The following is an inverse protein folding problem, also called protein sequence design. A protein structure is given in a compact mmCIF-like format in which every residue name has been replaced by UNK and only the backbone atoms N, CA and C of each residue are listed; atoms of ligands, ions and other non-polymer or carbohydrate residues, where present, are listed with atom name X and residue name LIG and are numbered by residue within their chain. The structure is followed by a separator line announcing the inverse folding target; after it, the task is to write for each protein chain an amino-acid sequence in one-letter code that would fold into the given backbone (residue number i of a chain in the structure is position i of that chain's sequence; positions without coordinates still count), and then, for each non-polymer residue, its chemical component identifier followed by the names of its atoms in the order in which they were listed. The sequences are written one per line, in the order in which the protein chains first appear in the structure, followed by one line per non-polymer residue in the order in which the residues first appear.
data_IF_696518192710
#
_entry.id   IF_696518192710
#
_cell.length_a   1.000
_cell.length_b   1.000
_cell.length_c   1.000
_cell.angle_alpha   90.00
_cell.angle_beta   90.00
_cell.angle_gamma   90.00
#
_symmetry.space_group_name_H-M   'P 1'
#
loop_
_entity.id
_entity.type
_entity.pdbx_description
1 polymer ?
#
# COMPACT_ATOMS: atom_id res chain seq x y z
N UNK A 1 -20.02 23.00 0.50
CA UNK A 1 -19.48 21.56 0.04
C UNK A 1 -19.30 20.53 1.10
N UNK A 2 -19.15 19.60 1.58
CA UNK A 2 -19.19 18.24 2.11
C UNK A 2 -17.80 18.39 2.38
N UNK A 3 -16.65 18.44 2.74
CA UNK A 3 -15.27 18.20 2.72
C UNK A 3 -15.04 17.10 2.32
N UNK A 4 -14.17 16.60 1.26
CA UNK A 4 -14.03 15.29 0.79
C UNK A 4 -12.96 14.94 1.22
N UNK A 5 -12.88 14.25 2.61
CA UNK A 5 -11.78 13.30 3.33
C UNK A 5 -11.25 12.16 2.95
N UNK A 6 -10.06 12.17 2.52
CA UNK A 6 -9.38 11.29 2.27
C UNK A 6 -8.09 11.15 2.94
N UNK A 7 -7.39 9.81 2.99
CA UNK A 7 -6.48 9.69 3.79
C UNK A 7 -5.75 8.65 2.86
N UNK A 8 -4.16 8.28 3.27
CA UNK A 8 -3.08 7.41 2.84
C UNK A 8 -3.92 6.26 2.16
N UNK A 9 -3.47 5.70 1.63
CA UNK A 9 -3.82 4.36 0.73
C UNK A 9 -5.50 4.01 -0.33
N UNK A 10 -6.14 5.72 0.25
CA UNK A 10 -7.24 5.61 -0.44
C UNK A 10 -7.15 5.40 -2.47
N UNK A 11 -7.88 5.14 -3.05
CA UNK A 11 -8.09 5.15 -4.52
C UNK A 11 -8.71 6.27 -5.41
N UNK A 12 -7.55 6.87 -5.75
CA UNK A 12 -8.68 8.12 -6.69
C UNK A 12 -8.10 8.03 -7.94
N UNK A 13 -9.32 8.25 -8.59
CA UNK A 13 -9.77 7.78 -9.93
C UNK A 13 -10.16 8.54 -11.22
N UNK A 14 -9.51 9.39 -12.35
CA UNK A 14 -9.95 10.26 -13.21
C UNK A 14 -10.80 9.79 -14.03
N UNK A 15 -11.50 11.10 -14.69
CA UNK A 15 -12.37 10.43 -15.72
C UNK A 15 -11.44 9.97 -17.31
N UNK A 16 -10.60 9.87 -17.22
CA UNK A 16 -9.13 9.19 -18.01
C UNK A 16 -9.24 7.63 -18.23
N UNK A 17 -9.54 7.33 -16.52
CA UNK A 17 -9.02 6.70 -16.27
C UNK A 17 -7.81 5.76 -15.99
N UNK A 18 -7.44 6.84 -15.06
CA UNK A 18 -5.97 7.09 -14.50
C UNK A 18 -6.12 6.57 -12.75
N UNK A 19 -5.10 5.60 -12.33
CA UNK A 19 -5.74 5.15 -11.15
C UNK A 19 -4.52 6.16 -10.04
N UNK A 20 -4.46 7.01 -8.87
CA UNK A 20 -4.13 7.25 -8.04
C UNK A 20 -4.23 6.79 -6.53
N UNK A 21 -2.87 6.38 -5.66
CA UNK A 21 -3.00 6.49 -4.90
C UNK A 21 -2.98 7.39 -3.87
N UNK A 22 -3.56 8.13 -3.08
CA UNK A 22 -3.36 9.40 -1.94
C UNK A 22 -1.90 8.94 -0.91
N UNK A 23 -1.19 9.84 -1.00
CA UNK A 23 -0.11 9.69 -0.35
C UNK A 23 -0.12 10.46 1.01
N UNK A 24 -0.04 10.23 2.34
CA UNK A 24 0.13 10.56 3.22
C UNK A 24 -0.93 11.43 4.08
N UNK A 25 -0.81 12.65 4.98
CA UNK A 25 -1.97 13.16 5.03
C UNK A 25 -2.01 14.59 4.96
N UNK A 26 -1.23 14.94 4.98
CA UNK A 26 -0.66 16.58 4.49
C UNK A 26 -0.96 16.35 3.10
N UNK A 27 -2.41 17.79 2.89
CA UNK A 27 -2.66 17.95 2.15
C UNK A 27 -3.28 19.42 1.58
N UNK A 28 -3.18 19.97 0.26
CA UNK A 28 -3.56 21.37 0.10
C UNK A 28 -5.35 21.17 0.03
N UNK A 29 -5.65 22.51 0.42
CA UNK A 29 -7.05 22.64 0.75
C UNK A 29 -8.39 21.96 -0.10
N UNK A 30 -8.13 22.23 -1.56
CA UNK A 30 -8.67 21.75 -2.47
C UNK A 30 -8.52 20.54 -3.62
N UNK A 31 -7.13 19.57 -2.89
CA UNK A 31 -7.06 18.80 -3.36
C UNK A 31 -6.23 17.58 -2.36
N UNK A 32 -5.81 16.30 -3.32
CA UNK A 32 -4.76 15.66 -2.21
C UNK A 32 -3.66 15.31 -3.19
N UNK A 33 -2.44 15.24 -2.57
CA UNK A 33 -1.16 14.35 -2.87
C UNK A 33 -1.04 13.07 -2.96
N UNK A 34 -0.67 12.26 -4.11
CA UNK A 34 -1.06 11.08 -4.68
C UNK A 34 0.33 10.97 -5.28
N UNK A 35 0.14 9.22 -5.09
CA UNK A 35 1.13 8.53 -6.05
C UNK A 35 0.47 8.31 -7.90
N UNK A 36 1.07 8.55 -8.46
CA UNK A 36 0.07 7.67 -10.00
C UNK A 36 0.54 5.97 -9.40
N UNK A 37 -0.25 5.08 -9.60
CA UNK A 37 -0.09 3.76 -9.53
C UNK A 37 -0.40 2.79 -10.87
N UNK A 38 -1.78 2.98 -11.47
CA UNK A 38 -2.17 2.68 -12.45
C UNK A 38 -2.32 3.34 -13.53
N UNK A 39 -2.37 2.93 -15.06
CA UNK A 39 -3.48 3.29 -16.19
C UNK A 39 -4.09 2.31 -16.92
N UNK A 40 -5.01 3.15 -17.56
CA UNK A 40 -5.63 2.03 -18.87
C UNK A 40 -4.84 1.74 -19.75
N UNK A 41 -4.78 0.32 -20.14
CA UNK A 41 -3.78 -0.17 -21.58
C UNK A 41 -3.92 0.55 -22.59
N UNK A 42 -4.97 1.33 -23.01
CA UNK A 42 -5.20 2.66 -23.84
C UNK A 42 -4.81 3.36 -23.47
N UNK A 43 -4.14 4.16 -22.23
CA UNK A 43 -3.58 5.53 -22.12
C UNK A 43 -1.93 4.82 -22.01
N UNK A 44 -1.63 3.92 -21.96
CA UNK A 44 -0.22 3.49 -21.05
C UNK A 44 0.29 2.02 -21.19
N UNK A 45 1.52 1.83 -21.98
CA UNK A 45 1.85 0.39 -21.77
C UNK A 45 3.64 0.61 -20.92
N UNK A 46 3.78 -0.20 -19.60
CA UNK A 46 4.91 -0.37 -19.86
C UNK A 46 5.46 -1.50 -20.46
N UNK A 47 6.62 -1.48 -20.48
CA UNK A 47 7.56 -2.80 -21.10
C UNK A 47 8.13 -3.78 -20.23
N UNK A 48 7.80 -2.93 -18.87
CA UNK A 48 7.68 -4.19 -17.67
C UNK A 48 7.09 -5.14 -17.80
N UNK A 49 7.72 -6.25 -17.63
CA UNK A 49 6.75 -7.49 -17.72
C UNK A 49 5.85 -8.32 -16.51
N UNK A 50 6.24 -7.25 -15.12
CA UNK A 50 5.37 -6.77 -14.16
C UNK A 50 4.66 -5.96 -13.65
N UNK A 51 3.80 -5.51 -14.82
CA UNK A 51 3.31 -4.43 -14.85
C UNK A 51 1.82 -4.50 -15.56
N UNK A 52 1.72 -5.41 -16.29
CA UNK A 52 0.18 -6.06 -16.53
C UNK A 52 -0.28 -6.28 -15.45
N UNK A 53 -1.64 -5.93 -15.54
CA UNK A 53 -3.28 -6.38 -14.58
C UNK A 53 -4.19 -6.58 -15.46
N UNK A 54 -4.75 -8.08 -15.60
CA UNK A 54 -5.68 -8.45 -16.21
C UNK A 54 -6.63 -9.06 -15.92
N UNK A 55 -7.03 -9.13 -14.13
CA UNK A 55 -7.21 -9.97 -13.44
C UNK A 55 -9.39 -8.71 -13.51
N UNK A 56 -9.44 -7.85 -14.33
CA UNK A 56 -10.59 -7.42 -14.03
C UNK A 56 -11.50 -7.29 -15.48
N UNK A 57 -12.30 -6.31 -15.28
CA UNK A 57 -13.13 -6.30 -17.15
C UNK A 57 -12.28 -5.04 -17.80
N UNK A 58 -11.37 -4.40 -17.21
CA UNK A 58 -10.26 -3.79 -18.34
C UNK A 58 -8.95 -4.32 -18.02
N UNK A 59 -7.82 -4.06 -18.76
CA UNK A 59 -6.94 -3.70 -18.87
C UNK A 59 -5.91 -2.46 -18.04
N UNK A 60 -5.20 -3.16 -17.27
CA UNK A 60 -4.43 -1.88 -16.80
C UNK A 60 -3.08 -2.20 -16.38
N UNK A 61 -2.01 -0.96 -16.37
CA UNK A 61 -0.83 -1.49 -16.77
C UNK A 61 -0.60 -0.55 -15.10
N UNK A 62 0.35 -0.75 -14.21
CA UNK A 62 0.98 -0.58 -13.09
C UNK A 62 2.29 0.11 -13.31
N UNK A 63 2.23 1.49 -13.05
CA UNK A 63 3.88 2.77 -13.14
C UNK A 63 4.68 1.52 -12.44
N UNK A 64 6.35 1.41 -12.70
CA UNK A 64 7.55 1.38 -12.02
C UNK A 64 8.35 2.53 -12.13
N UNK A 65 9.19 2.02 -11.25
CA UNK A 65 10.28 3.44 -11.03
C UNK A 65 9.88 4.60 -11.06
N UNK A 66 10.02 5.47 -12.52
CA UNK A 66 9.62 6.69 -12.81
C UNK A 66 8.75 6.89 -13.55
N UNK A 67 8.30 6.06 -14.12
CA UNK A 67 7.04 5.39 -15.43
C UNK A 67 5.62 6.77 -14.90
N UNK A 68 5.32 6.63 -13.84
CA UNK A 68 4.60 7.41 -13.58
C UNK A 68 4.33 8.84 -13.72
N UNK A 69 5.70 9.21 -13.21
CA UNK A 69 5.89 10.50 -13.15
C UNK A 69 6.26 10.98 -14.21
N UNK A 70 7.09 10.95 -15.42
CA UNK A 70 7.15 10.55 -16.83
C UNK A 70 6.35 10.98 -17.37
N UNK A 71 4.95 9.86 -17.16
CA UNK A 71 3.62 9.80 -18.00
C UNK A 71 2.78 11.01 -17.74
N UNK A 72 2.71 11.36 -16.59
CA UNK A 72 1.68 12.19 -15.81
C UNK A 72 2.22 13.56 -16.26
N UNK A 73 3.71 13.84 -16.02
CA UNK A 73 4.20 15.35 -16.46
C UNK A 73 4.00 15.33 -18.07
N UNK A 74 4.17 14.80 -19.17
CA UNK A 74 3.96 14.70 -20.04
C UNK A 74 2.76 15.19 -20.73
N UNK A 75 1.93 13.84 -20.33
CA UNK A 75 0.50 13.89 -21.00
C UNK A 75 -0.68 14.36 -20.14
N UNK A 76 -0.30 14.19 -18.93
CA UNK A 76 -1.44 14.94 -17.94
C UNK A 76 -0.66 15.87 -17.22
N UNK A 77 -0.47 17.40 -17.36
CA UNK A 77 0.33 18.35 -16.22
C UNK A 77 -0.65 18.69 -15.41
N UNK A 78 -1.91 18.93 -15.79
CA UNK A 78 -3.22 19.27 -14.72
C UNK A 78 -3.35 18.53 -13.57
N UNK A 79 -2.30 17.05 -13.26
CA UNK A 79 -1.91 16.49 -12.19
C UNK A 79 -0.70 16.51 -11.82
N UNK A 80 -0.31 17.53 -11.73
CA UNK A 80 0.97 18.17 -11.05
C UNK A 80 0.35 19.39 -10.64
N UNK A 81 0.21 19.09 -9.25
CA UNK A 81 -0.22 20.50 -8.50
C UNK A 81 0.56 21.33 -7.96
N UNK A 82 0.67 22.13 -7.51
CA UNK A 82 1.71 23.12 -6.38
C UNK A 82 1.60 22.78 -4.87
N UNK A 83 2.86 22.33 -4.61
CA UNK A 83 2.61 21.86 -3.11
C UNK A 83 3.09 22.94 -2.75
N UNK A 84 2.58 24.24 -1.97
CA UNK A 84 3.09 25.72 -1.73
C UNK A 84 4.21 25.52 -0.32
N UNK A 85 4.66 24.28 0.59
CA UNK A 85 5.59 24.41 1.54
C UNK A 85 6.80 23.22 0.30
N UNK A 86 6.89 22.71 0.04
CA UNK A 86 7.52 22.52 -1.04
C UNK A 86 8.28 23.39 -2.01
N UNK A 87 7.26 24.54 -2.73
CA UNK A 87 7.77 25.31 -3.75
C UNK A 87 7.67 24.93 -4.48
N UNK A 88 7.19 23.45 -5.20
CA UNK A 88 7.58 22.71 -6.42
C UNK A 88 6.08 22.12 -6.89
N UNK A 89 5.67 21.50 -8.22
CA UNK A 89 4.82 20.32 -7.95
C UNK A 89 5.05 19.44 -8.02
N UNK A 90 4.19 18.74 -7.52
CA UNK A 90 4.25 17.01 -7.21
C UNK A 90 3.12 16.57 -7.70
N UNK A 91 3.02 15.49 -7.81
CA UNK A 91 1.00 14.24 -8.38
C UNK A 91 0.46 15.02 -7.34
N UNK A 92 -0.77 14.96 -7.11
CA UNK A 92 -2.04 14.90 -7.26
C UNK A 92 -3.17 15.55 -7.85
N UNK A 93 -4.50 15.89 -6.59
CA UNK A 93 -5.43 15.62 -7.99
C UNK A 93 -6.54 16.73 -7.32
N UNK A 94 -6.90 17.92 -7.88
CA UNK A 94 -7.37 18.59 -7.60
C UNK A 94 -9.02 17.24 -6.67
N UNK A 95 -9.84 18.01 -6.13
CA UNK A 95 -11.27 17.24 -5.78
C UNK A 95 -12.27 17.57 -7.23
N UNK A 96 -12.03 18.76 -7.46
CA UNK A 96 -12.94 18.43 -9.13
C UNK A 96 -12.95 17.54 -10.22
N UNK A 97 -11.65 16.94 -10.14
CA UNK A 97 -10.97 16.22 -11.10
C UNK A 97 -11.12 14.55 -11.00
N UNK A 98 -11.42 14.67 -9.57
CA UNK A 98 -11.78 13.18 -8.86
C UNK A 98 -12.95 12.47 -9.34
N UNK A 99 -12.87 11.36 -10.91
CA UNK A 99 -14.55 10.48 -10.89
C UNK A 99 -14.70 9.48 -10.00
N UNK A 100 -13.90 8.74 -9.29
CA UNK A 100 -14.22 7.82 -8.37
C UNK A 100 -13.44 7.73 -7.44
N UNK A 101 -13.59 7.42 -6.35
CA UNK A 101 -13.07 7.23 -5.33
C UNK A 101 -12.97 6.03 -4.39
N UNK A 102 -11.68 4.84 -4.47
CA UNK A 102 -12.01 3.36 -3.78
C UNK A 102 -11.38 3.44 -2.19
N UNK A 103 -12.54 3.57 -1.39
CA UNK A 103 -11.88 3.18 0.07
C UNK A 103 -11.62 2.18 0.70
N UNK A 104 -10.41 1.74 0.96
CA UNK A 104 -9.86 0.58 1.52
C UNK A 104 -10.61 -0.55 2.19
N UNK A 105 -11.72 0.05 3.24
CA UNK A 105 -11.98 -0.18 4.25
C UNK A 105 -13.52 -1.03 3.68
N UNK A 106 -14.33 -0.21 3.01
CA UNK A 106 -15.14 0.06 2.27
C UNK A 106 -15.17 -1.69 1.05
N UNK A 107 -14.21 -0.98 0.15
CA UNK A 107 -13.68 -2.47 -0.54
C UNK A 107 -13.59 -3.98 0.06
N UNK A 108 -13.00 -3.71 1.13
CA UNK A 108 -12.70 -5.28 2.02
C UNK A 108 -13.92 -5.55 2.54
N UNK A 109 -14.91 -4.50 2.99
CA UNK A 109 -16.45 -5.00 3.38
C UNK A 109 -17.23 -6.13 1.95
N UNK A 110 -17.26 -5.55 1.17
CA UNK A 110 -17.68 -5.47 -0.17
C UNK A 110 -16.86 -7.17 -0.48
N UNK A 111 -15.54 -7.15 -0.77
CA UNK A 111 -14.95 -8.46 -0.94
C UNK A 111 -15.19 -9.85 0.12
N UNK A 112 -15.34 -8.98 1.24
CA UNK A 112 -15.94 -10.24 2.41
C UNK A 112 -17.26 -10.65 1.81
N UNK A 113 -18.29 -9.54 1.66
CA UNK A 113 -19.94 -9.87 1.18
C UNK A 113 -20.22 -10.73 -0.20
N UNK A 114 -19.16 -11.24 -0.55
CA UNK A 114 -18.57 -12.21 -1.42
C UNK A 114 -18.59 -13.07 -1.44
N UNK A 115 -19.48 -14.29 -1.15
CA UNK A 115 -19.70 -15.55 -1.14
C UNK A 115 -18.16 -16.08 -2.09
N UNK A 116 -17.36 -16.90 -1.07
CA UNK A 116 -16.26 -17.79 -1.70
C UNK A 116 -16.08 -17.58 -2.87
N UNK A 117 -15.69 -16.69 -3.81
CA UNK A 117 -15.38 -16.76 -5.36
C UNK A 117 -14.00 -17.33 -6.01
N UNK A 118 -12.93 -17.42 -4.77
CA UNK A 118 -12.25 -17.47 -5.57
C UNK A 118 -10.59 -17.82 -4.14
N UNK A 119 -10.44 -18.90 -4.88
CA UNK A 119 -9.30 -19.20 -3.53
C UNK A 119 -8.23 -18.19 -2.80
N UNK A 120 -7.93 -16.63 -3.23
CA UNK A 120 -7.29 -15.64 -2.98
C UNK A 120 -8.35 -15.31 -1.74
N UNK A 121 -9.67 -14.77 -2.47
CA UNK A 121 -10.38 -14.58 -1.41
C UNK A 121 -10.63 -15.10 0.07
N UNK A 122 -10.74 -16.60 -0.28
CA UNK A 122 -11.00 -17.20 0.76
C UNK A 122 -9.75 -17.01 1.40
N UNK A 123 -8.19 -17.28 1.11
CA UNK A 123 -6.78 -17.17 2.23
C UNK A 123 -6.76 -15.82 2.63
N UNK A 124 -7.49 -14.52 2.16
CA UNK A 124 -7.60 -13.60 2.61
C UNK A 124 -8.39 -13.42 3.98
N UNK A 125 -9.45 -14.02 3.87
CA UNK A 125 -10.50 -13.74 5.33
C UNK A 125 -10.01 -15.01 6.05
N UNK A 126 -9.43 -15.72 5.72
CA UNK A 126 -9.06 -16.96 6.58
C UNK A 126 -8.02 -16.31 7.31
N UNK A 127 -6.95 -15.30 6.61
CA UNK A 127 -5.97 -14.74 7.43
C UNK A 127 -6.42 -13.26 8.30
N UNK A 128 -7.37 -12.78 7.95
CA UNK A 128 -8.40 -11.96 8.45
C UNK A 128 -9.22 -12.30 10.06
N UNK A 129 -9.99 -13.60 9.59
CA UNK A 129 -10.69 -14.04 11.06
C UNK A 129 -9.69 -14.71 11.77
N UNK A 130 -8.25 -15.28 11.65
CA UNK A 130 -7.49 -15.75 12.38
C UNK A 130 -6.84 -14.54 13.27
N UNK A 131 -6.57 -13.50 12.95
CA UNK A 131 -6.34 -11.76 13.44
C UNK A 131 -7.70 -11.31 14.42
N UNK A 132 -8.67 -11.50 13.58
CA UNK A 132 -9.80 -10.95 14.18
C UNK A 132 -10.14 -11.61 15.74
N UNK A 133 -9.79 -13.23 15.49
CA UNK A 133 -10.47 -14.01 16.33
C UNK A 133 -9.31 -13.65 17.32
N UNK A 134 -8.06 -13.78 17.75
CA UNK A 134 -7.36 -13.29 18.35
C UNK A 134 -7.12 -12.34 19.22
N UNK A 135 -7.41 -11.56 18.65
CA UNK A 135 -7.11 -9.83 18.97
C UNK A 135 -8.68 -9.42 19.27
N UNK A 136 -9.81 -9.54 19.22
CA UNK A 136 -11.23 -8.71 19.24
C UNK A 136 -11.19 -7.90 18.78
N UNK A 137 -10.50 -7.73 17.69
CA UNK A 137 -9.99 -6.64 16.64
C UNK A 137 -11.42 -6.42 15.78
N UNK A 138 -12.33 -5.03 15.66
CA UNK A 138 -13.58 -5.25 14.42
C UNK A 138 -12.91 -4.95 13.16
N UNK A 139 -13.97 -5.68 12.15
CA UNK A 139 -13.64 -4.98 11.08
C UNK A 139 -12.98 -3.96 10.25
N UNK A 140 -13.78 -3.08 10.85
CA UNK A 140 -13.43 -1.74 10.18
C UNK A 140 -12.31 -0.92 10.37
N UNK A 141 -11.05 -1.82 11.34
CA UNK A 141 -9.51 -1.47 11.30
C UNK A 141 -8.74 -2.21 10.61
N UNK A 142 -9.67 -2.69 9.17
CA UNK A 142 -8.85 -3.15 8.26
C UNK A 142 -9.23 -2.50 7.17
N UNK A 143 -8.25 -2.65 5.94
CA UNK A 143 -8.77 -2.75 4.29
C UNK A 143 -8.01 -2.88 3.19
N UNK A 144 -8.33 -3.15 2.07
CA UNK A 144 -7.12 -3.64 1.51
C UNK A 144 -6.62 -2.54 0.19
N UNK A 145 -5.35 -2.91 0.17
CA UNK A 145 -4.91 -2.15 -1.17
C UNK A 145 -4.58 -2.65 -2.63
N UNK A 146 -3.76 -2.21 -3.14
CA UNK A 146 -3.24 -2.44 -4.60
C UNK A 146 -4.02 -3.46 -5.76
N UNK A 147 -3.97 -4.63 -5.67
CA UNK A 147 -4.86 -5.27 -6.88
C UNK A 147 -6.19 -5.32 -6.35
N UNK A 148 -6.55 -5.98 -4.99
CA UNK A 148 -7.77 -6.33 -4.04
C UNK A 148 -8.53 -4.57 -4.00
N UNK A 149 -8.51 -3.90 -4.15
CA UNK A 149 -8.36 -2.28 -3.97
C UNK A 149 -8.87 -2.07 -5.69
N UNK A 150 -8.59 -2.39 -6.17
CA UNK A 150 -8.95 -2.02 -7.78
C UNK A 150 -9.67 -3.29 -8.32
N UNK A 151 -10.06 -4.05 -8.08
CA UNK A 151 -10.64 -5.33 -8.10
C UNK A 151 -9.97 -5.91 -9.84
N UNK A 152 -8.98 -5.87 -9.77
CA UNK A 152 -8.37 -7.01 -10.95
C UNK A 152 -7.20 -7.79 -10.62
N UNK A 153 -7.27 -8.17 -9.39
CA UNK A 153 -6.18 -9.24 -8.64
C UNK A 153 -6.39 -10.91 -9.57
N UNK A 154 -5.35 -11.62 -9.59
CA UNK A 154 -5.60 -12.58 -9.94
C UNK A 154 -5.88 -13.52 -8.95
N UNK A 155 -6.47 -14.52 -8.80
CA UNK A 155 -6.51 -15.28 -7.67
C UNK A 155 -5.65 -16.55 -7.69
N UNK A 156 -4.62 -17.18 -8.54
CA UNK A 156 -3.43 -18.10 -8.84
C UNK A 156 -2.67 -16.69 -8.49
N UNK A 157 -2.33 -15.83 -7.96
CA UNK A 157 -1.06 -15.20 -8.58
C UNK A 157 -0.60 -13.79 -7.82
N UNK A 158 -1.64 -12.68 -7.22
CA UNK A 158 -2.12 -11.78 -6.49
C UNK A 158 -1.37 -12.19 -5.32
N UNK A 159 -0.80 -11.72 -4.64
CA UNK A 159 -1.00 -11.05 -3.43
C UNK A 159 -1.91 -10.95 -2.51
N UNK A 160 -2.25 -11.22 -1.28
CA UNK A 160 -2.56 -10.52 -0.01
C UNK A 160 -2.19 -8.80 0.34
N UNK A 161 -3.11 -8.23 -0.01
CA UNK A 161 -2.32 -6.90 0.45
C UNK A 161 -3.23 -6.01 1.53
N UNK A 162 -2.93 -6.27 2.84
CA UNK A 162 -4.11 -5.71 3.73
C UNK A 162 -3.26 -4.40 4.45
N UNK A 163 -4.29 -3.76 4.39
CA UNK A 163 -4.06 -2.01 5.69
C UNK A 163 -4.43 -2.54 6.86
N UNK A 164 -3.21 -2.09 8.10
CA UNK A 164 -4.20 -1.76 9.49
C UNK A 164 -4.44 -0.30 9.51
N UNK A 165 -6.04 0.11 10.16
CA UNK A 165 -5.91 1.38 10.39
C UNK A 165 -5.57 1.39 12.22
N UNK A 166 -4.93 2.15 12.43
CA UNK A 166 -4.41 3.22 13.62
C UNK A 166 -3.10 3.02 14.56
N UNK A 167 -2.37 3.33 15.04
CA UNK A 167 -1.17 2.89 15.51
C UNK A 167 -1.43 1.49 16.73
N UNK A 168 -2.25 1.88 17.44
CA UNK A 168 -2.39 0.84 18.70
C UNK A 168 -2.83 -0.30 18.25
N UNK A 169 -3.56 -0.45 17.19
CA UNK A 169 -4.23 -1.24 16.38
C UNK A 169 -2.69 -2.46 15.78
N UNK A 170 -2.07 -1.75 15.02
CA UNK A 170 -1.27 -2.29 14.33
C UNK A 170 -0.29 -2.69 15.69
N UNK A 171 -0.16 -2.42 16.36
CA UNK A 171 0.45 -2.46 17.37
C UNK A 171 0.35 -4.15 17.94
N UNK A 172 -0.87 -4.12 18.49
CA UNK A 172 -1.44 -5.21 18.42
C UNK A 172 -1.51 -6.77 17.56
N UNK A 173 -1.78 -6.20 16.15
CA UNK A 173 -1.40 -6.96 14.90
C UNK A 173 0.47 -7.54 14.95
N UNK A 174 0.69 -6.26 15.20
CA UNK A 174 2.36 -7.23 14.96
C UNK A 174 2.86 -7.97 16.29
N UNK A 175 2.24 -7.81 17.37
CA UNK A 175 2.70 -8.47 18.49
C UNK A 175 2.21 -9.83 18.27
N UNK A 176 1.04 -10.18 17.69
CA UNK A 176 0.37 -11.21 17.30
C UNK A 176 0.93 -11.61 16.19
N UNK A 177 1.37 -11.33 15.48
CA UNK A 177 2.21 -12.09 13.94
C UNK A 177 3.58 -12.79 14.06
N UNK A 178 4.57 -11.77 15.25
CA UNK A 178 5.33 -12.44 16.10
C UNK A 178 5.13 -13.61 16.86
N UNK A 179 3.72 -13.91 17.51
CA UNK A 179 3.68 -15.21 17.92
C UNK A 179 3.50 -16.11 17.35
N UNK A 180 2.61 -16.31 15.91
CA UNK A 180 2.10 -16.80 15.05
C UNK A 180 3.27 -17.22 13.92
N UNK A 181 4.21 -16.75 13.80
CA UNK A 181 5.59 -16.73 13.39
C UNK A 181 6.51 -17.74 13.62
N UNK A 182 6.54 -17.58 15.31
CA UNK A 182 7.17 -18.35 15.93
C UNK A 182 6.10 -19.62 15.68
N UNK A 183 5.18 -20.08 15.76
CA UNK A 183 4.31 -21.78 15.89
C UNK A 183 4.10 -21.83 14.48
N UNK A 184 4.75 -23.14 14.25
CA UNK A 184 4.98 -23.31 12.94
C UNK A 184 3.63 -24.31 12.76
N UNK A 185 2.29 -24.39 13.39
CA UNK A 185 1.22 -25.11 13.18
C UNK A 185 0.34 -23.52 12.54
N UNK A 186 0.95 -22.49 12.66
CA UNK A 186 -0.08 -20.97 12.21
C UNK A 186 -0.39 -20.95 11.12
N UNK A 187 0.37 -21.85 9.80
CA UNK A 187 -0.01 -21.16 8.40
C UNK A 187 0.74 -19.73 8.04
N UNK A 188 1.57 -19.20 9.10
CA UNK A 188 2.10 -18.02 8.92
C UNK A 188 3.34 -17.92 9.01
N UNK A 189 4.14 -17.24 8.33
CA UNK A 189 6.09 -17.22 8.51
C UNK A 189 6.24 -15.83 8.07
N UNK A 190 7.35 -15.09 8.74
CA UNK A 190 7.68 -13.84 8.27
C UNK A 190 8.38 -14.20 6.88
N UNK A 191 8.08 -13.25 5.85
CA UNK A 191 8.41 -13.02 4.27
C UNK A 191 10.20 -13.17 4.73
N UNK A 192 10.85 -12.29 5.67
CA UNK A 192 12.36 -12.51 5.59
C UNK A 192 13.34 -13.28 6.85
N UNK A 193 12.53 -13.82 6.95
CA UNK A 193 13.21 -15.57 7.72
C UNK A 193 14.65 -15.38 7.04
N UNK A 194 14.88 -15.78 5.94
CA UNK A 194 15.94 -15.81 5.51
C UNK A 194 16.65 -14.95 4.19
N UNK A 195 17.73 -14.91 3.73
CA UNK A 195 18.13 -14.69 2.58
C UNK A 195 17.31 -14.19 1.22
N UNK A 196 16.60 -15.36 0.71
CA UNK A 196 15.62 -15.48 -0.49
C UNK A 196 15.24 -14.17 -0.88
N UNK A 197 14.43 -13.17 -0.35
CA UNK A 197 13.88 -12.16 -0.97
C UNK A 197 15.24 -11.09 -1.11
N UNK A 198 16.56 -11.34 -1.15
CA UNK A 198 17.66 -10.75 -1.51
C UNK A 198 18.99 -11.63 -2.70
N UNK A 199 18.81 -12.79 -2.39
CA UNK A 199 19.14 -14.17 -3.16
C UNK A 199 19.07 -13.71 -4.76
N UNK A 200 20.12 -13.68 -5.49
CA UNK A 200 20.35 -13.63 -6.80
C UNK A 200 19.73 -12.24 -7.59
N UNK A 201 19.58 -11.65 -6.48
CA UNK A 201 18.97 -10.08 -7.08
C UNK A 201 20.26 -8.80 -7.16
N UNK A 202 20.35 -8.12 -7.96
CA UNK A 202 21.34 -7.16 -8.38
C UNK A 202 21.29 -5.85 -7.26
N UNK A 203 22.19 -6.22 -6.24
CA UNK A 203 21.93 -4.76 -5.23
C UNK A 203 22.59 -3.60 -5.25
N UNK A 204 21.38 -2.75 -5.28
CA UNK A 204 21.47 -1.56 -5.84
C UNK A 204 21.46 -0.13 -4.62
N UNK A 205 21.29 -1.03 -3.47
CA UNK A 205 21.90 0.10 -2.52
C UNK A 205 23.32 -0.09 -2.47
N UNK A 206 23.48 1.59 -1.86
CA UNK A 206 25.26 1.89 -1.31
C UNK A 206 25.40 1.58 -0.10
N UNK A 207 24.85 2.54 0.57
CA UNK A 207 24.90 2.03 2.46
C UNK A 207 24.05 0.97 2.95
N UNK A 208 23.33 0.81 2.65
CA UNK A 208 22.96 -0.79 3.20
C UNK A 208 22.95 -1.59 2.55
N UNK A 209 23.71 -2.79 3.30
CA UNK A 209 24.01 -4.51 2.45
C UNK A 209 22.44 -5.22 2.67
N UNK A 210 22.88 -6.25 1.97
CA UNK A 210 22.22 -7.21 1.80
C UNK A 210 21.22 -8.16 3.12
N UNK A 211 22.24 -8.21 4.03
CA UNK A 211 21.91 -8.63 5.55
C UNK A 211 21.58 -7.84 6.23
N UNK A 212 21.78 -6.62 6.17
CA UNK A 212 21.24 -5.43 7.14
C UNK A 212 19.68 -4.71 6.59
N UNK A 213 19.76 -5.20 5.18
CA UNK A 213 18.14 -4.96 4.82
C UNK A 213 17.45 -6.32 5.39
N UNK A 214 17.66 -7.43 5.45
CA UNK A 214 16.68 -8.82 5.49
C UNK A 214 16.21 -8.34 7.02
N UNK A 215 17.63 -8.25 7.71
CA UNK A 215 16.78 -7.82 9.16
C UNK A 215 16.16 -7.02 9.79
N UNK A 216 16.98 -5.57 8.58
CA UNK A 216 15.02 -4.41 8.75
C UNK A 216 13.84 -4.99 8.66
N UNK A 217 13.71 -5.97 7.42
CA UNK A 217 12.84 -6.00 6.86
C UNK A 217 12.55 -7.25 7.56
N UNK A 218 12.50 -7.77 8.33
CA UNK A 218 12.20 -8.75 8.83
C UNK A 218 11.72 -8.64 10.68
N UNK A 219 12.15 -7.55 10.83
CA UNK A 219 11.72 -6.80 12.20
C UNK A 219 10.01 -5.72 12.48
N UNK A 220 10.08 -5.31 10.54
CA UNK A 220 8.91 -4.69 10.71
C UNK A 220 7.28 -5.83 11.09
N UNK A 221 7.86 -6.96 10.80
CA UNK A 221 6.62 -8.08 10.96
C UNK A 221 5.47 -7.96 10.22
N UNK A 222 5.19 -6.95 9.45
CA UNK A 222 4.06 -6.62 8.69
C UNK A 222 4.08 -7.23 6.99
N UNK A 223 5.33 -8.30 7.05
CA UNK A 223 5.30 -8.91 6.02
C UNK A 223 5.47 -10.30 5.84
N UNK A 224 4.77 -11.05 5.77
CA UNK A 224 4.29 -12.66 6.18
C UNK A 224 4.15 -13.17 4.50
N UNK A 225 3.87 -14.69 4.96
CA UNK A 225 4.06 -15.88 3.83
C UNK A 225 2.53 -16.46 4.88
N UNK A 226 1.11 -16.34 3.78
CA UNK A 226 0.67 -17.52 4.52
C UNK A 226 0.64 -19.11 3.76
N UNK A 227 0.89 -19.92 4.07
CA UNK A 227 0.64 -21.03 3.69
C UNK A 227 -0.81 -21.86 3.69
N UNK A 228 -1.63 -21.16 2.26
CA UNK A 228 -2.77 -21.86 2.24
C UNK A 228 -2.93 -23.48 2.03
N UNK A 229 -3.34 -23.84 2.55
CA UNK A 229 -3.20 -25.31 2.91
C UNK A 229 -4.81 -25.97 1.82
N UNK A 230 -5.68 -25.24 1.45
CA UNK A 230 -6.83 -25.03 0.77
C UNK A 230 -6.00 -25.38 -1.42
N UNK A 231 -5.67 -23.93 -1.49
CA UNK A 231 -4.88 -23.89 -2.17
C UNK A 231 -3.77 -24.55 -2.65
N UNK A 232 -2.75 -24.92 -1.69
CA UNK A 232 -1.47 -25.72 -1.76
C UNK A 232 -0.48 -24.04 -2.05
N UNK A 233 -0.70 -22.85 -1.88
CA UNK A 233 0.22 -21.89 -2.00
C UNK A 233 0.70 -21.46 -0.83
N UNK A 234 2.13 -20.77 -0.98
CA UNK A 234 2.63 -19.71 -0.55
C UNK A 234 1.85 -18.81 -0.69
N UNK A 235 1.33 -17.93 0.05
CA UNK A 235 1.10 -16.73 -0.71
C UNK A 235 1.42 -15.27 0.40
N UNK A 236 1.96 -14.29 -0.39
CA UNK A 236 2.50 -13.07 0.52
C UNK A 236 1.33 -12.56 0.97
N UNK A 237 1.04 -11.76 2.16
CA UNK A 237 0.61 -11.05 3.13
C UNK A 237 1.23 -9.87 3.72
N UNK A 238 0.64 -8.60 3.29
CA UNK A 238 1.08 -7.20 3.67
C UNK A 238 0.21 -6.98 4.48
N UNK A 239 0.70 -6.37 5.87
CA UNK A 239 -0.32 -5.46 6.86
C UNK A 239 0.14 -4.05 6.88
N UNK A 240 -0.26 -3.27 6.43
CA UNK A 240 0.30 -1.37 5.93
C UNK A 240 0.01 -0.56 6.44
N UNK A 241 0.23 -0.19 7.57
CA UNK A 241 0.04 1.41 8.32
C UNK A 241 -0.59 2.16 8.13
N UNK A 242 -1.85 2.56 8.13
CA UNK A 242 -2.54 3.64 7.93
C UNK A 242 -3.14 4.58 9.02
N UNK A 243 -3.31 5.45 9.66
CA UNK A 243 -3.15 6.24 10.13
C UNK A 243 -5.00 6.37 10.54
N UNK A 244 -5.43 5.90 11.51
CA UNK A 244 -7.06 6.29 11.57
C UNK A 244 -7.02 7.46 11.96
N UNK A 245 -8.62 7.57 11.04
CA UNK A 245 -9.66 9.23 11.17
C UNK A 245 -8.69 10.05 12.59
N UNK A 246 -9.01 9.42 13.38
CA UNK A 246 -8.57 10.21 14.49
C UNK A 246 -7.22 10.77 15.47
N UNK A 247 -6.30 9.91 14.19
CA UNK A 247 -5.19 10.33 14.31
C UNK A 247 -4.67 11.33 13.15
N UNK A 248 -5.14 11.42 12.26
CA UNK A 248 -4.99 12.40 11.18
C UNK A 248 -5.02 13.53 11.55
N UNK A 249 -4.46 14.66 11.59
CA UNK A 249 -4.14 16.06 11.09
C UNK A 249 -3.73 16.47 10.21
N UNK A 250 -4.22 17.12 9.43
CA UNK A 250 -4.05 18.06 8.29
C UNK A 250 -2.64 19.47 8.50
N UNK A 251 -1.62 19.15 8.77
CA UNK A 251 -0.60 19.87 9.00
C UNK A 251 -0.36 21.32 8.12
N UNK A 252 -1.17 20.60 6.63
CA UNK A 252 -0.57 21.13 5.69
C UNK A 252 -0.67 23.24 5.71
N UNK A 253 -0.86 23.67 6.58
CA UNK A 253 -1.54 25.19 6.55
C UNK A 253 0.02 25.18 7.56
N UNK A 254 0.20 24.54 8.46
CA UNK A 254 1.14 24.83 9.88
C UNK A 254 2.57 24.96 8.98
N UNK A 255 2.79 23.99 7.73
CA UNK A 255 4.15 24.06 7.49
C UNK A 255 4.32 25.24 6.16
N UNK A 256 5.22 25.76 6.82
CA UNK A 256 5.53 27.48 6.02
C UNK A 256 6.27 27.18 5.33
N UNK A 257 7.68 26.49 4.74
CA UNK A 257 8.48 26.12 3.98
C UNK A 257 9.26 24.60 4.11
N UNK A 258 9.86 23.65 3.42
CA UNK A 258 10.44 22.61 3.35
C UNK A 258 11.74 23.47 2.69
N UNK A 259 12.66 23.40 3.42
CA UNK A 259 13.85 23.57 2.88
C UNK A 259 14.53 22.42 2.66
N UNK A 260 15.76 21.48 1.14
CA UNK A 260 16.48 20.44 1.56
C UNK A 260 18.08 21.01 1.79
N UNK A 261 18.49 20.69 3.21
CA UNK A 261 19.58 20.86 4.01
C UNK A 261 20.92 20.16 3.30
N UNK A 262 20.58 19.68 2.54
CA UNK A 262 21.44 17.83 2.31
C UNK A 262 21.24 16.89 2.64
N UNK A 263 22.09 15.94 2.70
CA UNK A 263 22.27 14.52 3.15
C UNK A 263 22.76 14.69 4.99
N UNK A 264 21.95 14.54 6.03
CA UNK A 264 22.77 14.33 7.76
C UNK A 264 23.12 13.11 7.95
N UNK A 265 24.46 13.02 8.16
CA UNK A 265 24.85 11.88 9.34
C UNK A 265 24.54 11.50 10.48
N UNK A 266 24.02 10.85 10.88
CA UNK A 266 24.04 11.08 12.26
C UNK A 266 24.50 9.44 12.85
N UNK A 267 25.65 9.98 13.71
CA UNK A 267 26.16 8.49 14.68
C UNK A 267 24.86 8.23 15.67
N UNK A 268 24.36 7.32 15.31
CA UNK A 268 23.56 6.82 16.64
C UNK A 268 24.53 5.96 17.86
N UNK A 269 25.00 5.96 18.97
CA UNK A 269 25.27 5.07 20.17
C UNK A 269 23.71 4.82 20.83
N UNK A 270 23.90 3.63 20.95
CA UNK A 270 22.54 2.59 21.58
C UNK A 270 23.13 2.44 22.91
N UNK A 271 22.85 3.20 24.12
CA UNK A 271 23.46 2.74 25.43
C UNK A 271 22.18 1.54 26.26
N UNK A 272 22.82 0.76 26.51
CA UNK A 272 22.13 -0.54 27.02
C UNK A 272 21.45 -0.37 28.25
#
# INVERSE_FOLDING_TARGET
MAHLNLRDRDGVITREGLIFRVLGYTHPPNGCICDAEYALSELFKSENPKAFRGGGKQVFYKFYEDEGWKFIQKNFPQYLIFYEPLGKKVIGINFSDIALIRRPDEVLRKLLALEFKDGLLRAMQAVLELIIKHLGLQLHVFGVFGSLLHGFYHPSFSDIDLIVYGRSNLMQVRSLLQELYNNKSSGLSNEFEDDGSVRGKVWRFKNISPKEFVWHQKRKLIYGVFNDKASRRLIKVEFEPVKAWNEIHNEYHEIVRITWQGWVKAFMQIED
#
